data_IF_241869829238
#
_entry.id   IF_241869829238
#
_cell.length_a   1.000
_cell.length_b   1.000
_cell.length_c   1.000
_cell.angle_alpha   90.00
_cell.angle_beta   90.00
_cell.angle_gamma   90.00
#
_symmetry.space_group_name_H-M   'P 1'
#
loop_
_entity.id
_entity.type
_entity.pdbx_description
1 polymer ?
#
# COMPACT_ATOMS: atom_id res chain seq x y z
N UNK A 1 -21.68 6.01 -5.83
CA UNK A 1 -20.30 6.03 -5.24
C UNK A 1 -20.43 6.91 -3.87
N UNK A 2 -21.61 6.73 -3.07
CA UNK A 2 -21.17 7.21 -2.06
C UNK A 2 -21.04 5.97 -0.81
N UNK A 3 -21.45 4.99 -1.25
CA UNK A 3 -21.96 3.65 -0.46
C UNK A 3 -20.17 3.10 -0.55
N UNK A 4 -19.57 3.02 -1.44
CA UNK A 4 -17.87 2.50 -1.23
C UNK A 4 -17.21 3.19 0.00
N UNK A 5 -17.64 4.56 -0.11
CA UNK A 5 -16.37 5.61 0.82
C UNK A 5 -16.68 5.62 1.75
N UNK A 6 -18.13 4.58 2.77
CA UNK A 6 -18.36 4.20 3.63
C UNK A 6 -17.62 3.10 4.06
N UNK A 7 -17.17 2.36 3.30
CA UNK A 7 -16.41 1.12 3.78
C UNK A 7 -15.32 0.78 4.09
N UNK A 8 -14.72 1.99 3.76
CA UNK A 8 -13.08 2.01 3.61
C UNK A 8 -13.04 3.24 4.70
N UNK A 9 -14.13 3.93 5.31
CA UNK A 9 -13.25 4.63 6.42
C UNK A 9 -14.01 4.24 7.49
N UNK A 10 -14.56 3.03 7.75
CA UNK A 10 -15.50 2.10 8.83
C UNK A 10 -15.30 2.54 10.29
N UNK A 11 -13.95 2.13 10.41
CA UNK A 11 -13.15 2.95 11.58
C UNK A 11 -13.02 3.95 12.19
N UNK A 12 -12.73 5.06 11.53
CA UNK A 12 -12.58 6.57 11.54
C UNK A 12 -13.89 7.15 11.62
N UNK A 13 -15.26 6.64 11.09
CA UNK A 13 -16.03 7.42 11.45
C UNK A 13 -16.93 6.96 12.23
N UNK A 14 -16.51 5.59 12.90
CA UNK A 14 -17.15 5.38 14.42
C UNK A 14 -16.26 6.00 15.61
N UNK A 15 -15.64 6.90 15.39
CA UNK A 15 -14.69 7.54 16.23
C UNK A 15 -15.17 8.72 16.57
N UNK A 16 -15.70 9.18 18.25
CA UNK A 16 -15.75 10.36 18.76
C UNK A 16 -15.08 11.69 17.85
N UNK A 17 -15.92 12.68 17.43
CA UNK A 17 -15.43 13.77 16.21
C UNK A 17 -14.11 14.56 16.65
N UNK A 18 -13.53 14.67 18.31
CA UNK A 18 -12.38 15.17 18.72
C UNK A 18 -11.58 14.18 18.68
N UNK A 19 -11.43 12.61 18.19
CA UNK A 19 -10.71 11.94 17.80
C UNK A 19 -10.17 11.94 15.99
N UNK A 20 -11.69 12.23 15.50
CA UNK A 20 -11.80 11.98 13.91
C UNK A 20 -10.82 13.42 13.68
N UNK A 21 -10.98 14.55 14.45
CA UNK A 21 -10.29 15.70 13.89
C UNK A 21 -9.07 15.95 14.35
N UNK A 22 -8.06 15.30 15.45
CA UNK A 22 -7.04 14.55 15.25
C UNK A 22 -6.22 13.96 14.31
N UNK A 23 -7.35 12.90 14.08
CA UNK A 23 -6.52 12.48 12.83
C UNK A 23 -5.95 12.61 11.71
N UNK A 24 -7.23 13.62 11.60
CA UNK A 24 -7.27 15.53 10.47
C UNK A 24 -5.95 15.89 10.58
N UNK A 25 -5.83 16.62 11.24
CA UNK A 25 -4.59 17.54 12.04
C UNK A 25 -2.88 16.94 12.01
N UNK A 26 -2.98 15.58 12.50
CA UNK A 26 -1.48 14.73 12.57
C UNK A 26 -1.42 14.67 10.92
N UNK A 27 -2.64 14.21 10.16
CA UNK A 27 -2.30 14.06 8.65
C UNK A 27 -1.61 14.98 8.17
N UNK A 28 -2.31 16.11 8.33
CA UNK A 28 -2.02 17.40 7.66
C UNK A 28 -0.56 17.79 8.32
N UNK A 29 0.18 17.49 9.12
CA UNK A 29 2.04 18.02 9.22
C UNK A 29 1.84 18.78 9.70
N UNK A 30 0.94 20.05 9.32
CA UNK A 30 1.30 21.48 9.83
C UNK A 30 1.45 21.41 10.76
N UNK A 31 1.14 21.46 11.74
CA UNK A 31 0.77 21.55 13.58
C UNK A 31 1.71 20.44 14.64
N UNK A 32 2.65 21.29 15.31
CA UNK A 32 2.54 20.18 16.25
C UNK A 32 1.99 19.13 17.14
N UNK A 33 1.87 18.32 17.75
CA UNK A 33 1.01 17.57 18.58
C UNK A 33 0.68 18.41 19.73
N UNK A 34 1.01 19.11 20.31
CA UNK A 34 0.93 20.42 21.63
C UNK A 34 -0.36 21.02 21.07
N UNK A 35 0.26 22.08 19.80
CA UNK A 35 -1.00 22.30 18.83
C UNK A 35 -2.52 21.65 18.74
N UNK A 36 -2.05 20.27 18.03
CA UNK A 36 -3.12 19.59 17.83
C UNK A 36 -4.02 19.36 18.94
N UNK A 37 -3.49 19.36 20.09
CA UNK A 37 -3.77 18.86 21.54
C UNK A 37 -5.44 19.81 22.13
N UNK A 38 -4.10 21.31 21.79
CA UNK A 38 -5.02 22.57 22.38
C UNK A 38 -6.38 22.94 20.88
N UNK A 39 -6.27 22.26 19.92
CA UNK A 39 -7.10 22.20 18.79
C UNK A 39 -8.92 21.75 19.05
N UNK A 40 -8.08 19.88 19.34
CA UNK A 40 -9.33 19.52 19.48
C UNK A 40 -9.85 19.78 21.09
N UNK A 41 -9.25 20.40 22.00
CA UNK A 41 -9.68 20.82 23.15
C UNK A 41 -9.38 19.21 24.27
N UNK A 42 -8.38 19.11 24.41
CA UNK A 42 -7.49 18.18 25.11
C UNK A 42 -5.92 18.38 25.89
N UNK A 43 -5.85 17.60 26.61
CA UNK A 43 -4.20 17.36 27.12
C UNK A 43 -3.90 16.81 25.99
N UNK A 44 -2.24 17.23 26.14
CA UNK A 44 -1.10 16.48 25.18
C UNK A 44 -0.86 15.22 25.84
N UNK A 45 -1.09 14.91 26.90
CA UNK A 45 -1.22 13.70 27.57
C UNK A 45 -2.13 12.48 26.91
N UNK A 46 -3.64 13.03 26.46
CA UNK A 46 -4.56 12.49 26.21
C UNK A 46 -4.64 12.28 24.71
N UNK A 47 -4.07 13.07 24.13
CA UNK A 47 -3.78 12.89 22.48
C UNK A 47 -2.41 11.81 22.48
N UNK A 48 -1.78 11.85 23.57
CA UNK A 48 -0.44 10.70 23.30
C UNK A 48 -0.88 9.69 23.49
N UNK A 49 -2.19 9.17 24.45
CA UNK A 49 -3.09 8.39 25.15
C UNK A 49 -3.54 7.45 23.89
N UNK A 50 -4.33 8.28 23.24
CA UNK A 50 -5.49 7.97 22.29
C UNK A 50 -4.37 7.57 20.99
N UNK A 51 -3.49 7.78 20.52
CA UNK A 51 -2.25 7.29 20.11
C UNK A 51 -1.77 6.30 19.89
N UNK A 52 -1.78 5.31 21.44
CA UNK A 52 -1.72 3.97 21.60
C UNK A 52 -2.66 3.08 21.65
N UNK A 53 -3.89 3.71 21.62
CA UNK A 53 -5.25 3.04 21.67
C UNK A 53 -5.43 2.36 20.02
N UNK A 54 -6.00 1.06 19.87
CA UNK A 54 -6.42 0.30 18.63
C UNK A 54 -7.15 0.85 17.63
N UNK A 55 -8.49 1.80 18.34
CA UNK A 55 -9.42 2.11 17.93
C UNK A 55 -9.15 3.13 16.91
N UNK A 56 -8.16 4.21 17.79
CA UNK A 56 -7.41 5.38 17.01
C UNK A 56 -6.59 5.21 16.32
N UNK A 57 -5.72 4.02 16.03
CA UNK A 57 -5.03 3.60 15.20
C UNK A 57 -5.29 2.85 13.90
N UNK A 58 -6.34 2.06 13.85
CA UNK A 58 -7.22 1.83 12.87
C UNK A 58 -7.93 2.97 12.28
N UNK A 59 -8.74 4.13 12.79
CA UNK A 59 -9.16 5.30 11.99
C UNK A 59 -8.20 5.80 11.49
N UNK A 60 -6.83 6.06 12.04
CA UNK A 60 -5.56 6.47 11.06
C UNK A 60 -5.24 6.03 10.45
N UNK A 61 -4.95 4.70 10.13
CA UNK A 61 -4.74 3.92 8.90
C UNK A 61 -5.65 3.93 8.34
N UNK A 62 -6.93 3.66 8.43
CA UNK A 62 -8.22 4.43 7.03
C UNK A 62 -7.90 5.34 6.48
N UNK A 63 -8.00 6.49 7.40
CA UNK A 63 -7.92 7.72 7.04
C UNK A 63 -6.70 7.89 6.06
N UNK A 64 -5.23 7.62 6.58
CA UNK A 64 -4.41 7.57 5.53
C UNK A 64 -4.44 6.51 4.29
N UNK A 65 -4.98 5.48 4.24
CA UNK A 65 -5.59 5.24 2.97
C UNK A 65 -5.78 5.85 2.10
N UNK A 66 -7.51 6.61 2.60
CA UNK A 66 -8.50 7.20 2.23
C UNK A 66 -7.62 8.14 1.44
N UNK A 67 -6.99 9.09 1.89
CA UNK A 67 -5.76 10.29 1.61
C UNK A 67 -5.09 9.80 0.28
N UNK A 68 -4.32 8.89 0.80
CA UNK A 68 -3.10 7.94 0.02
C UNK A 68 -4.42 7.98 -2.06
N UNK A 69 -5.23 6.99 -1.45
CA UNK A 69 -6.24 7.17 -2.98
C UNK A 69 -6.62 8.25 -3.48
N UNK A 70 -7.28 8.95 -2.95
CA UNK A 70 -7.01 10.47 -3.37
C UNK A 70 -6.35 11.27 -4.34
N UNK A 71 -4.90 10.88 -3.41
CA UNK A 71 -3.65 11.77 -4.18
C UNK A 71 -3.05 11.02 -4.91
N UNK A 72 -3.26 9.54 -5.08
CA UNK A 72 -2.73 9.01 -5.87
C UNK A 72 -3.10 9.20 -7.53
N UNK A 73 -4.53 9.70 -7.77
CA UNK A 73 -4.80 9.94 -9.00
C UNK A 73 -4.93 11.80 -9.49
N UNK A 74 -4.02 12.47 -8.26
CA UNK A 74 -3.42 13.67 -8.77
C UNK A 74 -2.23 13.40 -9.36
N UNK A 75 -1.18 12.65 -8.23
CA UNK A 75 0.47 12.35 -9.14
C UNK A 75 0.31 11.72 -10.16
N UNK A 76 -0.60 10.48 -10.28
CA UNK A 76 -0.96 10.45 -12.19
C UNK A 76 -0.64 11.28 -12.87
N UNK A 77 -1.60 12.49 -12.83
CA UNK A 77 -1.83 13.37 -13.45
C UNK A 77 -0.36 14.39 -13.85
N UNK A 78 0.11 14.77 -12.42
CA UNK A 78 1.10 15.17 -12.59
C UNK A 78 2.34 14.43 -13.25
N UNK A 79 2.64 13.19 -13.15
CA UNK A 79 3.07 12.17 -14.04
C UNK A 79 3.40 12.38 -15.34
N UNK A 80 1.95 12.35 -15.87
CA UNK A 80 1.41 12.59 -16.85
C UNK A 80 1.86 13.99 -17.70
N UNK A 81 1.66 15.39 -16.66
CA UNK A 81 2.44 16.10 -17.30
C UNK A 81 3.75 16.73 -17.32
N UNK A 82 4.64 15.76 -16.27
CA UNK A 82 5.69 15.98 -16.73
C UNK A 82 6.29 15.13 -18.08
N UNK A 83 5.76 13.98 -18.67
CA UNK A 83 6.08 13.54 -19.41
C UNK A 83 6.21 14.52 -20.67
N UNK A 84 5.73 16.38 -20.62
CA UNK A 84 5.45 16.99 -21.64
C UNK A 84 6.50 18.30 -21.15
N UNK A 85 7.29 17.73 -19.95
CA UNK A 85 8.11 19.34 -19.77
C UNK A 85 9.54 19.29 -20.49
N UNK A 86 9.63 20.92 -20.47
CA UNK A 86 10.70 21.54 -20.73
C UNK A 86 12.14 20.76 -21.05
N UNK A 87 12.16 20.13 -19.53
CA UNK A 87 13.61 19.43 -19.36
C UNK A 87 13.75 17.92 -19.90
N UNK A 88 14.36 18.22 -20.72
CA UNK A 88 14.92 16.59 -21.05
C UNK A 88 14.92 15.37 -19.63
N UNK A 89 15.73 16.00 -18.92
CA UNK A 89 16.00 15.16 -17.66
C UNK A 89 14.93 14.62 -17.05
N UNK A 90 14.10 16.14 -16.80
CA UNK A 90 12.59 15.38 -16.30
C UNK A 90 11.68 14.86 -17.17
N UNK A 91 11.73 15.12 -18.21
CA UNK A 91 10.98 14.08 -19.16
C UNK A 91 11.19 12.20 -19.33
N UNK A 92 12.53 12.45 -19.43
CA UNK A 92 13.16 11.22 -19.15
C UNK A 92 13.16 10.18 -17.13
N UNK A 93 13.17 10.90 -16.54
CA UNK A 93 12.84 10.45 -14.90
C UNK A 93 11.60 10.33 -15.37
N UNK A 94 10.41 11.18 -15.65
CA UNK A 94 8.67 10.54 -15.80
C UNK A 94 8.66 9.54 -16.59
N UNK A 95 9.68 9.19 -17.78
CA UNK A 95 8.96 8.23 -18.43
C UNK A 95 9.57 6.63 -17.74
N UNK A 96 10.61 7.06 -17.35
CA UNK A 96 11.13 5.72 -16.13
C UNK A 96 10.23 5.28 -15.28
N UNK A 97 10.17 6.02 -14.78
CA UNK A 97 9.18 6.00 -13.89
C UNK A 97 7.81 5.26 -13.66
N UNK A 98 7.15 5.75 -15.20
CA UNK A 98 5.66 4.92 -15.54
C UNK A 98 6.13 3.78 -15.90
N UNK A 99 7.36 4.42 -16.92
CA UNK A 99 8.06 2.27 -17.59
C UNK A 99 8.15 1.18 -16.00
N UNK A 100 8.68 1.32 -14.94
CA UNK A 100 9.27 0.60 -14.10
C UNK A 100 7.88 0.36 -12.89
N UNK A 101 7.05 1.37 -13.32
CA UNK A 101 5.76 0.93 -12.49
C UNK A 101 4.46 0.33 -13.04
N UNK A 102 4.76 0.43 -14.26
CA UNK A 102 3.88 -0.60 -15.36
C UNK A 102 4.25 -2.10 -15.40
N UNK A 103 5.60 -2.18 -15.08
CA UNK A 103 6.40 -3.51 -15.01
C UNK A 103 6.05 -4.33 -14.07
N UNK A 104 6.16 -3.60 -12.94
CA UNK A 104 6.88 -3.92 -11.33
C UNK A 104 5.40 -4.93 -11.64
N UNK A 105 4.09 -3.77 -11.51
CA UNK A 105 2.83 -4.11 -10.85
C UNK A 105 2.56 -5.50 -11.57
N UNK A 106 2.56 -5.64 -12.67
CA UNK A 106 2.65 -6.93 -13.34
C UNK A 106 3.26 -8.19 -12.57
N UNK A 107 4.63 -8.10 -11.83
CA UNK A 107 5.43 -9.07 -11.19
C UNK A 107 4.72 -9.34 -9.52
N UNK A 108 4.31 -7.85 -9.25
CA UNK A 108 3.80 -7.98 -7.99
C UNK A 108 2.65 -8.25 -7.95
N UNK A 109 1.14 -8.98 -8.84
CA UNK A 109 -0.12 -9.56 -9.27
C UNK A 109 0.32 -11.01 -9.37
N UNK A 110 1.50 -11.50 -10.10
CA UNK A 110 1.83 -12.49 -10.65
C UNK A 110 2.01 -13.33 -9.01
N UNK A 111 3.13 -12.60 -8.05
CA UNK A 111 3.65 -12.90 -7.00
C UNK A 111 2.52 -13.27 -6.21
N UNK A 112 1.62 -11.81 -5.92
CA UNK A 112 0.68 -12.18 -4.99
C UNK A 112 -0.68 -13.53 -4.96
N UNK A 113 -0.49 -13.81 -6.79
CA UNK A 113 -1.56 -14.84 -7.22
C UNK A 113 -0.97 -16.07 -6.74
N UNK A 114 0.03 -16.22 -6.73
CA UNK A 114 1.20 -17.03 -6.64
C UNK A 114 0.87 -17.83 -5.13
N UNK A 115 1.34 -16.54 -4.44
CA UNK A 115 1.63 -17.00 -2.59
C UNK A 115 0.30 -17.20 -2.20
N UNK A 116 -1.22 -17.07 -2.70
CA UNK A 116 -2.66 -17.16 -2.59
C UNK A 116 -2.86 -18.54 -2.78
N UNK A 117 -2.36 -18.65 -4.01
CA UNK A 117 -2.54 -20.47 -4.45
C UNK A 117 -2.22 -21.16 -3.69
N UNK A 118 -0.45 -20.81 -3.37
CA UNK A 118 0.56 -22.09 -2.18
C UNK A 118 -0.51 -21.81 -1.22
N UNK A 119 -0.87 -20.89 -0.30
CA UNK A 119 -1.86 -21.13 0.88
C UNK A 119 -3.02 -21.60 0.74
N UNK A 120 -3.88 -21.58 -0.12
CA UNK A 120 -5.03 -22.42 -0.48
C UNK A 120 -4.65 -23.99 -0.42
N UNK A 121 -3.54 -24.31 -1.56
CA UNK A 121 -2.93 -25.57 -1.38
C UNK A 121 -2.62 -26.17 -0.15
N UNK A 122 -2.02 -25.40 0.60
CA UNK A 122 -1.54 -25.70 2.05
C UNK A 122 -2.48 -25.87 3.11
N UNK A 123 -3.50 -25.04 3.11
CA UNK A 123 -5.14 -25.09 3.87
C UNK A 123 -5.85 -26.73 3.51
N UNK A 124 -5.77 -26.62 2.28
CA UNK A 124 -6.53 -28.01 1.69
C UNK A 124 -5.97 -29.31 1.84
N UNK A 125 -4.20 -29.38 2.22
CA UNK A 125 -3.77 -30.39 2.73
C UNK A 125 -3.74 -30.48 4.13
N UNK A 126 -4.03 -29.46 4.83
CA UNK A 126 -4.01 -29.51 6.53
C UNK A 126 -5.41 -29.95 6.58
N UNK A 127 -6.60 -29.72 6.24
CA UNK A 127 -7.65 -30.34 5.98
C UNK A 127 -8.07 -31.51 5.51
N UNK A 128 -7.58 -32.05 4.49
CA UNK A 128 -7.61 -33.54 4.05
C UNK A 128 -6.82 -34.49 5.23
N UNK A 129 -6.09 -34.37 6.40
CA UNK A 129 -5.58 -35.04 7.00
C UNK A 129 -4.68 -36.22 6.11
N UNK A 130 -3.96 -35.59 5.49
CA UNK A 130 -3.25 -36.86 4.76
C UNK A 130 -1.73 -36.25 4.95
N UNK A 131 -0.71 -37.19 6.27
CA UNK A 131 0.32 -36.09 6.80
C UNK A 131 1.50 -36.46 6.50
N UNK A 132 1.50 -37.20 4.82
CA UNK A 132 2.70 -37.80 4.56
C UNK A 132 3.06 -37.37 3.09
N UNK A 133 2.99 -36.45 2.46
CA UNK A 133 3.67 -36.57 1.22
C UNK A 133 4.74 -34.79 1.22
N UNK A 134 5.84 -35.18 1.26
CA UNK A 134 6.86 -34.65 0.68
C UNK A 134 6.57 -33.93 -0.86
N UNK A 135 6.36 -32.79 -1.28
CA UNK A 135 6.15 -32.19 -2.01
C UNK A 135 7.63 -31.92 -2.79
N UNK A 136 8.28 -33.11 -3.68
CA UNK A 136 9.93 -33.08 -4.17
C UNK A 136 9.45 -31.50 -5.47
N UNK A 137 9.33 -30.59 -5.41
CA UNK A 137 9.03 -29.30 -5.92
C UNK A 137 10.89 -29.25 -7.27
N UNK A 138 10.75 -29.69 -8.18
CA UNK A 138 12.11 -30.06 -9.09
C UNK A 138 11.90 -28.54 -10.23
N UNK A 139 12.45 -27.46 -9.35
CA UNK A 139 12.50 -26.38 -9.83
C UNK A 139 13.55 -26.27 -11.31
N UNK A 140 13.09 -26.98 -12.29
CA UNK A 140 14.00 -26.78 -13.61
C UNK A 140 14.46 -25.82 -14.14
N UNK A 141 15.45 -25.30 -13.92
CA UNK A 141 16.05 -23.65 -13.60
C UNK A 141 16.80 -23.79 -15.69
N UNK A 142 15.90 -22.98 -16.20
CA UNK A 142 16.32 -22.57 -18.19
C UNK A 142 18.23 -22.70 -17.90
N UNK A 143 18.95 -23.39 -18.33
CA UNK A 143 20.28 -23.63 -18.86
C UNK A 143 20.99 -22.49 -19.79
N UNK A 144 21.55 -21.72 -18.98
CA UNK A 144 21.98 -20.19 -19.60
C UNK A 144 23.25 -20.63 -20.40
N UNK A 145 23.83 -21.81 -20.20
CA UNK A 145 25.11 -22.39 -21.27
C UNK A 145 24.91 -22.18 -22.68
N UNK A 146 23.45 -22.09 -23.46
CA UNK A 146 23.23 -22.91 -24.74
C UNK A 146 23.42 -21.84 -25.82
N UNK A 147 23.75 -20.31 -25.89
CA UNK A 147 24.45 -19.47 -26.72
C UNK A 147 25.43 -19.05 -26.60
N UNK A 148 26.51 -19.57 -26.39
CA UNK A 148 27.69 -19.55 -26.97
C UNK A 148 28.32 -20.57 -28.20
N UNK A 149 27.69 -21.27 -28.86
CA UNK A 149 28.52 -21.55 -29.61
C UNK A 149 27.86 -21.68 -31.45
N UNK A 150 27.79 -20.73 -31.98
CA UNK A 150 27.62 -20.53 -33.78
C UNK A 150 28.28 -19.10 -33.74
N UNK A 151 30.27 -19.22 -33.88
CA UNK A 151 30.56 -18.15 -34.42
C UNK A 151 32.19 -18.86 -34.99
N UNK A 152 32.46 -19.60 -35.75
CA UNK A 152 33.59 -19.46 -36.59
C UNK A 152 33.39 -19.74 -38.11
#
# INVERSE_FOLDING_TARGET
MMVEKNKSLRNFLKLPDKKRQAIILLFSGKMTQAKIADEVNVSATTLSTWKTHEDFRLGQDEYTRFMLHDLSSKAVLTMKELLNARSEMVRYNAASYVIEKALSSGDEARKSKAEADIMEAKAKRENNGDGTDTVNVNIVMPNRNEEQKDNE
#
